data_IF_466668641142
#
_entry.id   IF_466668641142
#
_cell.length_a   1.000
_cell.length_b   1.000
_cell.length_c   1.000
_cell.angle_alpha   90.00
_cell.angle_beta   90.00
_cell.angle_gamma   90.00
#
_symmetry.space_group_name_H-M   'P 1'
#
loop_
_entity.id
_entity.type
_entity.pdbx_description
1 polymer ?
#
# COMPACT_ATOMS: atom_id res chain seq x y z
N UNK A 1 33.69 2.44 11.53
CA UNK A 1 34.53 3.55 10.10
C UNK A 1 34.56 4.71 11.34
N UNK A 2 35.67 5.73 11.30
CA UNK A 2 36.09 6.70 11.87
C UNK A 2 35.74 7.73 10.58
N UNK A 3 34.89 8.90 11.12
CA UNK A 3 34.67 9.90 9.97
C UNK A 3 34.50 11.36 10.97
N UNK A 4 34.87 12.36 10.29
CA UNK A 4 34.49 13.80 11.22
C UNK A 4 33.36 14.41 10.32
N UNK A 5 32.22 13.74 9.44
CA UNK A 5 31.78 13.75 8.27
C UNK A 5 30.14 14.01 9.87
N UNK A 6 29.58 14.86 9.79
CA UNK A 6 28.35 15.12 11.24
C UNK A 6 27.34 14.26 11.05
N UNK A 7 27.07 13.64 9.62
CA UNK A 7 25.81 13.15 9.70
C UNK A 7 25.65 11.83 9.67
N UNK A 8 26.83 11.52 10.32
CA UNK A 8 27.21 9.78 9.02
C UNK A 8 26.13 9.28 9.96
N UNK A 9 25.83 9.46 11.39
CA UNK A 9 24.52 8.87 12.26
C UNK A 9 22.98 8.85 11.70
N UNK A 10 22.93 10.04 10.78
CA UNK A 10 21.64 10.30 10.12
C UNK A 10 21.53 9.48 8.63
N UNK A 11 20.61 9.26 8.10
CA UNK A 11 19.51 8.68 7.13
C UNK A 11 19.99 10.19 6.47
N UNK A 12 21.08 10.03 5.37
CA UNK A 12 21.68 10.83 4.41
C UNK A 12 22.12 10.34 2.97
N UNK A 13 22.22 12.06 2.15
CA UNK A 13 22.45 11.56 0.70
C UNK A 13 23.35 12.49 0.62
N UNK A 14 24.86 12.47 0.46
CA UNK A 14 26.01 12.86 -0.29
C UNK A 14 26.01 13.00 -1.49
N UNK A 15 26.20 14.51 -2.01
CA UNK A 15 26.14 14.74 -3.41
C UNK A 15 27.01 15.25 -3.68
N UNK A 16 28.20 14.62 -4.80
CA UNK A 16 29.48 15.59 -4.57
C UNK A 16 30.07 15.76 -6.00
N UNK A 17 30.95 16.33 -6.54
CA UNK A 17 31.09 16.23 -8.71
C UNK A 17 31.70 14.88 -8.25
N UNK A 18 32.25 14.02 -7.56
CA UNK A 18 32.56 12.65 -7.48
C UNK A 18 31.87 11.73 -7.65
N UNK A 19 30.13 11.74 -7.38
CA UNK A 19 29.50 10.91 -7.31
C UNK A 19 28.17 11.02 -5.99
N UNK A 20 27.24 9.75 -5.95
CA UNK A 20 26.45 10.14 -5.08
C UNK A 20 26.52 8.47 -4.21
N UNK A 21 26.21 9.33 -2.50
CA UNK A 21 26.37 8.02 -1.67
C UNK A 21 25.55 8.33 -0.56
N UNK A 22 24.66 7.34 -0.39
CA UNK A 22 23.40 7.20 0.61
C UNK A 22 24.09 6.26 1.82
N UNK A 23 23.74 7.50 2.98
CA UNK A 23 24.24 6.94 4.50
C UNK A 23 22.86 6.54 5.01
N UNK A 24 22.55 5.03 5.25
CA UNK A 24 21.56 4.48 5.61
C UNK A 24 22.34 3.75 6.89
N UNK A 25 22.04 5.28 8.57
CA UNK A 25 22.42 3.86 9.73
C UNK A 25 21.84 2.58 9.74
N UNK A 26 22.38 1.69 10.49
CA UNK A 26 21.83 0.06 11.04
C UNK A 26 22.05 -0.11 12.69
N UNK A 27 21.88 -1.39 13.39
CA UNK A 27 21.66 -1.19 14.13
C UNK A 27 23.36 -1.07 14.92
N UNK A 28 23.07 -0.72 16.23
CA UNK A 28 24.65 -0.20 17.06
C UNK A 28 25.22 0.45 15.87
N UNK A 29 26.57 0.53 15.71
CA UNK A 29 27.70 1.16 15.24
C UNK A 29 27.71 0.85 14.06
N UNK A 30 26.58 0.11 13.56
CA UNK A 30 26.78 -0.44 11.62
C UNK A 30 26.30 0.78 11.00
N UNK A 31 26.75 1.11 10.24
CA UNK A 31 26.39 1.89 9.09
C UNK A 31 26.18 1.59 7.60
N UNK A 32 25.30 1.30 6.69
CA UNK A 32 25.13 1.08 5.30
C UNK A 32 25.56 1.98 4.24
N UNK A 33 26.13 1.82 3.56
CA UNK A 33 26.69 3.28 2.50
C UNK A 33 26.41 2.38 1.17
N UNK A 34 25.30 3.03 0.36
CA UNK A 34 25.14 3.04 -1.29
C UNK A 34 26.22 4.01 -1.91
N UNK A 35 27.03 3.50 -2.52
CA UNK A 35 27.99 3.84 -3.36
C UNK A 35 27.41 4.33 -5.12
N UNK A 36 26.89 5.16 -5.44
CA UNK A 36 27.07 5.23 -6.74
C UNK A 36 28.10 4.99 -7.51
N UNK A 37 28.93 3.89 -8.35
CA UNK A 37 29.95 4.35 -9.39
C UNK A 37 29.77 4.93 -10.28
N UNK A 38 30.34 5.88 -10.87
CA UNK A 38 30.39 6.79 -11.94
C UNK A 38 30.40 5.71 -13.25
N UNK A 39 29.68 6.02 -14.28
CA UNK A 39 29.75 4.95 -15.55
C UNK A 39 30.58 4.28 -15.72
N UNK A 40 30.75 2.83 -15.85
CA UNK A 40 31.84 2.02 -15.71
C UNK A 40 31.50 2.26 -18.02
N UNK A 41 32.51 2.40 -18.47
CA UNK A 41 32.37 3.38 -19.91
C UNK A 41 32.07 1.52 -20.24
N UNK A 42 31.37 1.30 -21.22
CA UNK A 42 30.68 -0.04 -21.54
C UNK A 42 31.16 0.51 -23.08
N UNK A 43 32.31 -0.33 -23.15
CA UNK A 43 33.04 -0.27 -24.54
C UNK A 43 32.47 -0.89 -26.09
N UNK A 44 31.01 -1.55 -25.70
CA UNK A 44 29.79 -1.50 -25.91
C UNK A 44 28.26 -1.79 -25.41
N UNK A 45 27.39 -1.55 -26.13
CA UNK A 45 25.53 -1.36 -25.41
C UNK A 45 25.41 -3.24 -25.10
N UNK A 46 26.28 -3.79 -25.71
CA UNK A 46 25.91 -5.38 -25.44
C UNK A 46 26.94 -5.99 -24.07
N UNK A 47 28.05 -5.26 -23.79
CA UNK A 47 28.84 -6.16 -22.63
C UNK A 47 27.97 -5.69 -21.34
N UNK A 48 28.19 -7.38 -20.49
CA UNK A 48 27.38 -7.15 -19.10
C UNK A 48 28.40 -6.89 -18.26
N UNK A 49 28.38 -5.58 -17.48
CA UNK A 49 29.61 -5.03 -16.52
C UNK A 49 29.99 -6.32 -15.79
N UNK A 50 31.14 -6.79 -16.20
CA UNK A 50 31.87 -7.16 -15.42
C UNK A 50 32.12 -7.14 -13.73
N UNK A 51 31.41 -7.94 -12.88
CA UNK A 51 31.46 -8.05 -11.69
C UNK A 51 32.39 -7.68 -10.39
N UNK A 52 33.06 -9.33 -11.53
CA UNK A 52 34.71 -9.14 -10.81
C UNK A 52 35.61 -8.48 -11.28
N UNK A 53 36.01 -7.41 -11.77
CA UNK A 53 36.77 -5.98 -11.95
C UNK A 53 36.40 -5.33 -10.75
N UNK A 54 35.30 -5.27 -10.49
CA UNK A 54 34.80 -4.10 -9.11
C UNK A 54 35.41 -4.84 -7.38
N UNK A 55 36.24 -3.97 -6.92
CA UNK A 55 37.12 -4.45 -5.66
C UNK A 55 36.45 -3.42 -4.56
N UNK A 56 36.46 -3.84 -2.99
CA UNK A 56 36.38 -3.35 -2.05
C UNK A 56 36.97 -2.10 -2.17
N UNK A 57 38.40 -2.05 -2.50
CA UNK A 57 39.13 -1.11 -2.09
C UNK A 57 38.76 0.45 -3.55
N UNK A 58 38.10 -0.05 -4.45
CA UNK A 58 37.68 1.08 -5.84
C UNK A 58 36.31 1.81 -4.92
N UNK A 59 35.63 0.68 -3.95
CA UNK A 59 34.21 1.12 -3.54
C UNK A 59 34.86 2.56 -2.48
N UNK A 60 35.50 1.76 -1.67
CA UNK A 60 36.48 2.94 -0.45
C UNK A 60 36.99 4.13 -1.18
N UNK A 61 37.65 3.62 -2.10
CA UNK A 61 38.01 4.83 -2.69
C UNK A 61 37.11 5.87 -3.16
N UNK A 62 36.02 5.34 -4.33
CA UNK A 62 35.03 6.38 -4.17
C UNK A 62 34.23 7.30 -3.24
N UNK A 63 34.04 6.26 -2.45
CA UNK A 63 33.36 6.99 -0.79
C UNK A 63 34.43 8.02 -0.81
N UNK A 64 35.27 7.67 -0.55
CA UNK A 64 36.79 9.22 -0.21
C UNK A 64 36.11 10.18 -1.31
N UNK A 65 36.63 10.00 -2.06
CA UNK A 65 36.72 10.64 -3.07
C UNK A 65 34.82 11.85 -3.09
N UNK A 66 33.53 11.20 -2.62
CA UNK A 66 32.82 11.89 -2.94
C UNK A 66 32.45 12.33 -1.37
N UNK A 67 32.72 11.91 -0.15
CA UNK A 67 32.79 12.33 1.31
C UNK A 67 33.66 13.74 1.16
N UNK A 68 34.59 14.30 0.46
CA UNK A 68 35.72 14.95 0.49
C UNK A 68 35.42 16.24 0.68
N UNK A 69 35.36 17.34 1.90
CA UNK A 69 37.00 17.18 2.08
C UNK A 69 36.82 15.90 3.79
N UNK A 70 35.89 15.94 4.24
CA UNK A 70 35.90 14.90 5.06
C UNK A 70 36.58 13.45 4.91
N UNK A 71 36.93 13.02 6.23
CA UNK A 71 38.13 11.57 6.56
C UNK A 71 36.85 10.65 6.28
N UNK A 72 36.99 9.58 5.80
CA UNK A 72 36.44 8.20 5.63
C UNK A 72 38.06 7.32 6.11
N UNK A 73 37.76 6.68 7.25
CA UNK A 73 38.63 5.81 8.04
C UNK A 73 37.44 4.55 8.47
N UNK A 74 37.74 3.37 7.74
CA UNK A 74 37.07 2.28 7.89
C UNK A 74 38.10 1.03 9.41
N UNK A 75 37.27 0.88 10.08
CA UNK A 75 37.45 -0.11 10.82
C UNK A 75 37.23 -1.83 10.88
N UNK A 76 36.04 -2.04 10.52
CA UNK A 76 35.59 -3.08 9.55
C UNK A 76 34.82 -3.10 8.44
N UNK A 77 34.34 -4.00 7.94
CA UNK A 77 33.61 -4.28 6.51
C UNK A 77 33.10 -5.46 6.82
N UNK A 78 31.90 -5.41 7.51
CA UNK A 78 31.19 -6.89 7.50
C UNK A 78 30.67 -7.35 6.58
N UNK A 79 30.57 -6.64 4.94
CA UNK A 79 29.59 -7.05 4.04
C UNK A 79 29.91 -5.56 3.15
N UNK A 80 30.12 -6.67 2.06
CA UNK A 80 29.93 -5.56 0.45
C UNK A 80 29.77 -6.06 -0.77
N UNK A 81 28.68 -5.61 -1.48
CA UNK A 81 28.17 -6.37 -2.82
C UNK A 81 28.08 -4.89 -4.47
N UNK A 82 28.43 -5.28 -4.98
CA UNK A 82 28.09 -4.88 -6.36
C UNK A 82 26.42 -5.35 -6.80
N UNK A 83 25.56 -3.99 -7.05
CA UNK A 83 24.17 -4.41 -7.55
C UNK A 83 24.36 -3.72 -8.74
N UNK A 84 24.16 -4.26 -9.68
CA UNK A 84 23.69 -3.76 -10.76
C UNK A 84 22.16 -3.26 -11.19
N UNK A 85 22.10 -2.34 -11.50
CA UNK A 85 19.96 -1.74 -11.39
C UNK A 85 19.97 -2.49 -12.37
N UNK A 86 19.04 -3.11 -13.12
CA UNK A 86 18.25 -3.67 -13.56
C UNK A 86 16.67 -3.34 -13.53
N UNK A 87 16.46 -2.62 -14.59
CA UNK A 87 14.98 -2.25 -14.37
C UNK A 87 13.73 -2.94 -15.54
N UNK A 88 13.03 -3.61 -14.73
CA UNK A 88 12.60 -4.64 -15.99
C UNK A 88 10.97 -5.61 -15.04
N UNK A 89 10.18 -5.67 -15.89
CA UNK A 89 9.09 -6.88 -15.24
C UNK A 89 8.74 -7.82 -16.44
N UNK A 90 8.53 -8.71 -15.91
CA UNK A 90 7.61 -10.35 -16.51
C UNK A 90 6.74 -9.82 -17.10
N UNK A 91 6.29 -10.74 -18.72
CA UNK A 91 5.56 -10.44 -19.82
C UNK A 91 4.30 -11.06 -19.02
N UNK A 92 4.46 -12.06 -17.86
CA UNK A 92 3.43 -12.38 -17.23
C UNK A 92 3.78 -12.72 -15.84
N UNK A 93 2.71 -13.12 -14.47
CA UNK A 93 3.24 -12.75 -13.80
C UNK A 93 2.48 -14.84 -13.13
N UNK A 94 1.93 -15.46 -13.48
CA UNK A 94 0.60 -16.41 -14.18
C UNK A 94 1.30 -17.20 -15.06
N UNK A 95 0.89 -18.50 -15.15
CA UNK A 95 1.40 -19.60 -16.85
C UNK A 95 -0.35 -19.58 -17.22
N UNK A 96 -0.11 -20.12 -18.12
CA UNK A 96 -1.58 -20.42 -18.62
C UNK A 96 -2.68 -21.27 -17.95
N UNK A 97 -2.27 -21.94 -17.58
CA UNK A 97 -2.85 -22.87 -16.67
C UNK A 97 -3.96 -22.20 -15.23
N UNK A 98 -3.25 -21.17 -15.06
CA UNK A 98 -3.32 -20.31 -13.39
C UNK A 98 -2.54 -21.55 -12.33
N UNK A 99 -1.25 -22.22 -12.73
CA UNK A 99 -0.82 -22.83 -11.13
C UNK A 99 0.38 -22.82 -10.93
N UNK A 100 1.16 -21.82 -11.59
CA UNK A 100 2.38 -21.41 -11.56
C UNK A 100 2.54 -19.92 -11.30
N UNK A 101 2.77 -19.61 -10.20
CA UNK A 101 2.42 -17.17 -9.75
C UNK A 101 4.08 -17.59 -9.76
N UNK A 102 4.54 -16.11 -10.24
CA UNK A 102 6.07 -15.90 -9.89
C UNK A 102 5.52 -14.52 -8.81
N UNK A 103 6.56 -14.05 -8.01
CA UNK A 103 6.76 -12.88 -7.55
C UNK A 103 7.84 -11.92 -6.79
N UNK A 104 7.61 -10.91 -7.03
CA UNK A 104 8.94 -10.13 -5.78
C UNK A 104 10.11 -10.03 -7.41
N UNK A 105 10.88 -10.28 -7.39
CA UNK A 105 12.18 -10.44 -8.08
C UNK A 105 12.15 -11.19 -8.92
N UNK A 106 11.41 -12.19 -9.10
CA UNK A 106 10.98 -13.38 -9.81
C UNK A 106 10.13 -12.19 -11.22
N UNK A 107 9.74 -11.72 -10.82
CA UNK A 107 8.60 -11.12 -11.87
C UNK A 107 9.03 -9.33 -12.31
N UNK A 108 9.57 -8.59 -11.51
CA UNK A 108 10.34 -7.58 -11.37
C UNK A 108 11.29 -7.05 -10.64
N UNK A 109 12.20 -6.24 -11.49
CA UNK A 109 13.69 -5.51 -10.86
C UNK A 109 13.73 -4.14 -10.68
N UNK A 110 14.06 -3.32 -10.27
CA UNK A 110 14.06 -1.97 -10.14
C UNK A 110 15.58 -1.08 -9.20
N UNK A 111 15.40 -0.45 -9.33
CA UNK A 111 16.84 0.36 -8.89
C UNK A 111 16.41 0.43 -6.91
N UNK A 112 17.19 -0.01 -6.06
CA UNK A 112 17.17 0.15 -4.78
C UNK A 112 17.04 2.23 -4.33
N UNK A 113 16.63 2.58 -5.30
CA UNK A 113 17.21 4.25 -4.58
C UNK A 113 15.90 4.86 -4.08
N UNK A 114 14.51 4.25 -4.40
CA UNK A 114 13.52 4.36 -3.55
C UNK A 114 13.13 3.71 -2.36
N UNK A 115 13.97 2.47 -2.39
CA UNK A 115 13.41 1.42 -1.11
C UNK A 115 12.19 0.97 -1.24
N UNK A 116 12.00 0.50 -2.45
CA UNK A 116 10.46 -0.78 -2.26
C UNK A 116 10.46 -1.79 -3.08
N UNK A 117 11.80 -2.18 -3.20
CA UNK A 117 11.94 -3.87 -3.62
C UNK A 117 11.38 -5.08 -2.51
N UNK A 118 11.49 -5.09 -1.09
CA UNK A 118 11.02 -5.74 -0.20
C UNK A 118 9.69 -5.26 -0.17
N UNK A 119 8.86 -4.13 0.10
CA UNK A 119 7.44 -3.62 0.26
C UNK A 119 6.98 -4.18 -1.11
N UNK A 120 7.19 -4.28 -2.42
CA UNK A 120 6.96 -4.31 -3.86
C UNK A 120 6.54 -5.96 -3.55
N UNK A 121 7.56 -7.12 -3.21
CA UNK A 121 7.47 -8.47 -3.10
C UNK A 121 6.32 -9.09 -1.91
N UNK A 122 7.22 -8.27 -0.81
CA UNK A 122 5.74 -8.11 -0.03
C UNK A 122 3.93 -7.88 -0.10
N UNK A 123 3.82 -7.34 -1.36
CA UNK A 123 2.52 -6.68 -1.59
C UNK A 123 1.89 -7.78 -2.37
N UNK A 124 2.74 -8.40 -3.34
CA UNK A 124 2.83 -9.38 -4.46
C UNK A 124 2.15 -10.93 -3.69
N UNK A 125 3.15 -11.23 -2.60
CA UNK A 125 2.92 -12.16 -1.89
C UNK A 125 1.19 -12.38 -1.40
N UNK A 126 1.57 -11.23 -0.55
CA UNK A 126 -0.14 -10.33 0.07
C UNK A 126 -0.91 -10.59 -0.74
N UNK A 127 -1.23 -9.99 -2.07
CA UNK A 127 -2.32 -10.11 -3.06
C UNK A 127 -2.39 -11.46 -3.63
N UNK A 128 -1.82 -12.15 -3.80
CA UNK A 128 -1.51 -13.71 -4.31
C UNK A 128 -2.35 -14.45 -3.71
N UNK A 129 -1.74 -14.74 -2.09
CA UNK A 129 -1.95 -15.69 -0.84
C UNK A 129 -2.90 -15.84 -0.35
N UNK A 130 -4.26 -14.61 -0.40
CA UNK A 130 -5.29 -14.88 0.39
C UNK A 130 -6.34 -15.28 -0.78
N UNK A 131 -5.96 -14.65 -2.33
CA UNK A 131 -6.94 -15.26 -3.57
C UNK A 131 -6.52 -16.92 -3.60
N UNK A 132 -5.23 -17.66 -3.23
CA UNK A 132 -5.72 -18.90 -3.26
C UNK A 132 -5.76 -19.53 -2.13
N UNK A 133 -6.06 -18.81 -0.81
CA UNK A 133 -6.60 -19.33 0.04
C UNK A 133 -7.83 -20.00 0.08
N UNK A 134 -8.59 -18.92 -0.47
CA UNK A 134 -9.88 -18.63 -1.09
C UNK A 134 -10.23 -19.93 -2.06
N UNK A 135 -9.54 -19.88 -3.07
CA UNK A 135 -9.72 -21.31 -3.90
C UNK A 135 -9.79 -22.17 -3.53
N UNK A 136 -8.47 -22.71 -2.48
CA UNK A 136 -7.93 -24.25 -1.96
C UNK A 136 -9.43 -24.37 -1.05
N UNK A 137 -10.15 -23.16 -0.46
CA UNK A 137 -11.08 -23.50 0.46
C UNK A 137 -12.37 -23.63 -0.10
N UNK A 138 -12.02 -23.73 -1.49
CA UNK A 138 -13.59 -23.31 -2.00
C UNK A 138 -14.36 -22.18 -2.10
N UNK A 139 -13.97 -21.37 -1.58
CA UNK A 139 -14.79 -19.93 -1.02
C UNK A 139 -14.83 -19.47 -2.35
N UNK A 140 -14.01 -19.58 -3.21
CA UNK A 140 -13.79 -18.56 -4.61
C UNK A 140 -13.44 -19.33 -5.51
N UNK A 141 -14.07 -18.78 -7.06
CA UNK A 141 -13.49 -19.71 -8.47
C UNK A 141 -11.96 -19.23 -8.72
N UNK A 142 -11.79 -19.95 -9.44
CA UNK A 142 -10.23 -20.07 -9.67
C UNK A 142 -9.91 -19.00 -10.82
N UNK A 143 -11.19 -17.88 -11.18
CA UNK A 143 -10.42 -16.86 -11.80
C UNK A 143 -10.14 -15.75 -11.22
N UNK A 144 -10.54 -15.66 -10.04
CA UNK A 144 -9.91 -14.85 -8.76
C UNK A 144 -8.70 -14.40 -8.97
N UNK A 145 -7.83 -15.25 -9.11
CA UNK A 145 -6.09 -15.71 -9.28
C UNK A 145 -5.80 -14.89 -10.85
N UNK A 146 -6.67 -14.83 -11.76
CA UNK A 146 -5.89 -13.62 -12.89
C UNK A 146 -5.85 -12.15 -12.70
N UNK A 147 -6.64 -11.51 -11.67
CA UNK A 147 -6.53 -10.56 -10.72
C UNK A 147 -5.38 -10.53 -10.23
N UNK A 148 -4.37 -11.51 -9.81
CA UNK A 148 -2.90 -11.41 -9.42
C UNK A 148 -2.00 -10.66 -10.54
N UNK A 149 -1.98 -11.13 -11.40
CA UNK A 149 -1.00 -10.75 -12.82
C UNK A 149 -2.09 -9.58 -13.21
N UNK A 150 -3.14 -9.38 -13.43
CA UNK A 150 -3.83 -8.05 -13.78
C UNK A 150 -3.29 -6.64 -13.13
N UNK A 151 -3.66 -7.11 -11.42
CA UNK A 151 -3.08 -5.93 -10.63
C UNK A 151 -1.83 -5.70 -10.47
N UNK A 152 -0.92 -7.06 -10.12
CA UNK A 152 0.62 -6.68 -9.72
C UNK A 152 1.35 -6.47 -11.21
N UNK A 153 1.09 -6.64 -12.16
CA UNK A 153 1.81 -6.51 -13.53
C UNK A 153 1.66 -4.82 -13.97
N UNK A 154 0.68 -4.86 -13.35
CA UNK A 154 0.19 -3.13 -13.71
C UNK A 154 0.75 -2.31 -12.91
N UNK A 155 0.75 -2.41 -11.84
CA UNK A 155 1.48 -1.74 -10.29
C UNK A 155 3.05 -1.64 -10.29
N UNK A 156 3.59 -3.23 -11.06
CA UNK A 156 5.29 -3.38 -11.25
C UNK A 156 5.61 -2.46 -12.08
N UNK A 157 4.66 -2.26 -13.63
CA UNK A 157 5.14 -1.13 -14.49
C UNK A 157 4.93 0.40 -13.76
N UNK A 158 4.00 0.58 -13.14
CA UNK A 158 4.12 2.01 -12.56
C UNK A 158 5.36 1.83 -11.83
N UNK A 159 5.57 1.44 -10.70
CA UNK A 159 6.97 0.95 -10.35
C UNK A 159 8.14 1.59 -10.89
N UNK A 160 8.25 1.06 -12.27
CA UNK A 160 9.53 0.71 -13.54
C UNK A 160 9.80 2.56 -13.46
N UNK A 161 8.41 2.64 -14.06
CA UNK A 161 8.54 4.24 -14.25
C UNK A 161 8.46 5.24 -13.59
N UNK A 162 8.09 5.36 -12.49
CA UNK A 162 8.50 5.57 -11.30
C UNK A 162 9.38 6.05 -10.98
N UNK A 163 10.22 4.85 -10.80
CA UNK A 163 11.55 4.60 -10.59
C UNK A 163 12.46 5.19 -11.73
N UNK A 164 12.22 5.33 -12.60
CA UNK A 164 12.93 5.46 -13.81
C UNK A 164 13.41 7.42 -13.45
N UNK A 165 12.28 7.74 -12.96
CA UNK A 165 12.13 9.40 -13.45
C UNK A 165 12.78 9.82 -11.64
N UNK A 166 12.49 8.77 -10.88
CA UNK A 166 13.47 9.37 -9.13
C UNK A 166 14.49 9.21 -9.34
N UNK A 167 15.12 7.72 -10.57
CA UNK A 167 16.78 7.10 -10.22
C UNK A 167 16.86 8.42 -11.16
N UNK A 168 16.53 8.93 -12.27
CA UNK A 168 17.33 10.02 -12.90
C UNK A 168 17.45 11.18 -12.10
N UNK A 169 16.74 12.26 -11.09
CA UNK A 169 16.43 12.67 -10.40
C UNK A 169 17.80 13.13 -9.13
N UNK A 170 18.26 11.33 -9.00
CA UNK A 170 18.90 11.03 -7.77
C UNK A 170 20.38 11.22 -8.61
N UNK A 171 20.25 10.88 -9.78
CA UNK A 171 22.08 10.50 -10.50
C UNK A 171 22.13 11.64 -10.90
N UNK A 172 21.20 13.21 -11.43
CA UNK A 172 21.64 14.33 -11.55
C UNK A 172 22.97 15.19 -10.85
N UNK A 173 24.20 15.39 -11.62
CA UNK A 173 25.14 15.55 -11.34
C UNK A 173 24.88 17.12 -10.63
N UNK A 174 25.55 17.44 -9.49
CA UNK A 174 25.44 18.61 -8.84
C UNK A 174 26.33 19.86 -9.88
N UNK A 175 25.79 20.78 -10.39
CA UNK A 175 26.82 21.68 -11.13
C UNK A 175 27.16 22.66 -10.15
N UNK A 176 28.21 23.62 -10.54
CA UNK A 176 29.39 24.17 -9.48
C UNK A 176 28.21 25.47 -8.81
N UNK A 177 27.32 25.52 -8.91
CA UNK A 177 26.62 27.03 -9.13
C UNK A 177 25.79 26.71 -7.99
N UNK A 178 25.15 27.56 -6.55
CA UNK A 178 24.55 27.16 -5.66
C UNK A 178 23.03 27.56 -5.96
N UNK A 179 22.55 28.90 -7.10
CA UNK A 179 21.33 28.42 -7.79
C UNK A 179 20.54 27.39 -7.98
N UNK A 180 21.66 26.66 -8.89
CA UNK A 180 20.80 25.37 -9.64
C UNK A 180 21.61 24.24 -8.42
N UNK A 181 22.19 24.33 -7.75
CA UNK A 181 21.80 23.01 -6.86
C UNK A 181 20.85 23.30 -6.11
N UNK A 182 20.27 24.40 -5.66
CA UNK A 182 19.02 24.54 -4.36
C UNK A 182 18.04 24.64 -5.47
N UNK A 183 17.57 25.01 -7.03
CA UNK A 183 16.26 24.28 -8.08
C UNK A 183 16.42 22.90 -8.01
N UNK A 184 17.86 21.85 -7.69
CA UNK A 184 17.72 20.62 -8.06
C UNK A 184 17.25 19.81 -6.80
N UNK A 185 17.67 20.82 -5.40
CA UNK A 185 17.09 20.45 -3.94
C UNK A 185 15.72 20.28 -4.28
N UNK A 186 14.74 21.56 -4.58
CA UNK A 186 13.41 21.87 -4.39
C UNK A 186 12.81 20.92 -5.56
N UNK A 187 13.40 20.51 -6.96
CA UNK A 187 12.60 19.44 -7.39
C UNK A 187 12.62 17.63 -7.09
N UNK A 188 14.16 17.44 -6.40
CA UNK A 188 14.10 16.41 -5.78
C UNK A 188 13.06 15.87 -4.45
N UNK A 189 12.62 17.34 -4.01
CA UNK A 189 11.83 17.71 -2.78
C UNK A 189 10.29 17.33 -3.18
N UNK A 190 10.18 18.06 -4.48
CA UNK A 190 8.77 17.84 -4.83
C UNK A 190 8.31 16.32 -5.33
N UNK A 191 9.13 15.86 -5.79
CA UNK A 191 9.33 14.33 -6.58
C UNK A 191 9.78 13.54 -5.55
N UNK A 192 9.58 13.88 -4.23
CA UNK A 192 9.04 12.85 -3.09
C UNK A 192 7.74 12.91 -2.40
N UNK A 193 7.20 14.40 -2.71
CA UNK A 193 5.97 14.74 -2.34
C UNK A 193 5.25 14.03 -3.48
N UNK A 194 5.09 14.23 -4.81
CA UNK A 194 4.49 13.39 -5.36
C UNK A 194 4.65 12.27 -5.59
N UNK A 195 5.66 11.74 -5.37
CA UNK A 195 5.50 9.88 -4.83
C UNK A 195 5.45 9.62 -3.75
N UNK A 196 5.29 10.59 -2.66
CA UNK A 196 5.22 9.80 -1.64
C UNK A 196 4.21 8.54 -1.18
N UNK A 197 2.84 9.26 -1.45
CA UNK A 197 1.59 8.31 -1.65
C UNK A 197 2.07 7.38 -2.67
N UNK A 198 2.69 6.72 -3.21
CA UNK A 198 3.04 5.68 -4.19
C UNK A 198 3.85 5.00 -3.57
N UNK A 199 4.54 5.75 -2.87
CA UNK A 199 5.78 4.77 -2.23
C UNK A 199 5.22 4.19 -1.03
N UNK A 200 4.66 4.74 -0.42
CA UNK A 200 3.83 4.25 1.11
C UNK A 200 2.43 3.20 0.73
N UNK A 201 2.44 3.36 -0.63
CA UNK A 201 1.27 2.47 -0.87
C UNK A 201 -0.16 2.67 -0.93
N UNK A 202 -0.44 3.72 -0.35
CA UNK A 202 -1.39 4.55 0.18
C UNK A 202 -2.28 4.84 -1.56
N UNK A 203 -2.10 5.33 -2.38
CA UNK A 203 -2.21 6.29 -3.27
C UNK A 203 -2.19 4.92 -4.80
N UNK A 204 -1.88 3.62 -4.40
CA UNK A 204 -1.91 2.40 -5.51
C UNK A 204 -3.55 2.50 -5.55
N UNK A 205 -3.81 2.59 -6.89
CA UNK A 205 -4.91 2.04 -7.48
C UNK A 205 -5.19 0.92 -8.47
N UNK A 206 -6.08 -0.17 -8.30
CA UNK A 206 -6.44 -1.07 -9.09
C UNK A 206 -7.80 -0.96 -10.11
N UNK A 207 -7.50 -1.03 -11.14
CA UNK A 207 -8.29 -0.94 -12.38
C UNK A 207 -9.63 -2.02 -12.28
N UNK A 208 -10.96 -1.60 -12.59
CA UNK A 208 -12.15 -2.59 -12.72
C UNK A 208 -11.93 -3.84 -13.18
N UNK A 209 -12.21 -4.79 -12.75
CA UNK A 209 -11.93 -6.15 -12.83
C UNK A 209 -13.28 -6.91 -11.91
N UNK A 210 -12.84 -8.09 -11.59
CA UNK A 210 -13.80 -9.27 -11.74
C UNK A 210 -14.03 -8.25 -9.77
N UNK A 211 -13.19 -8.38 -8.90
CA UNK A 211 -13.37 -7.97 -7.92
C UNK A 211 -12.81 -6.32 -7.14
N UNK A 212 -12.81 -5.46 -8.07
CA UNK A 212 -12.52 -4.02 -8.40
C UNK A 212 -13.79 -3.99 -9.45
N UNK A 213 -14.82 -2.77 -8.73
CA UNK A 213 -16.25 -2.21 -9.16
C UNK A 213 -15.90 -1.34 -10.03
N UNK A 214 -16.28 -0.96 -11.28
CA UNK A 214 -16.05 0.23 -12.07
C UNK A 214 -16.44 1.80 -11.36
N UNK A 215 -15.82 2.79 -11.22
CA UNK A 215 -16.29 3.63 -11.07
C UNK A 215 -17.93 3.90 -11.35
N UNK A 216 -19.27 4.21 -10.63
CA UNK A 216 -20.12 4.52 -10.76
C UNK A 216 -20.67 6.10 -10.38
N UNK A 217 -21.79 6.02 -10.82
CA UNK A 217 -22.66 7.56 -10.59
C UNK A 217 -22.85 7.85 -9.13
N UNK A 218 -23.07 6.82 -8.35
CA UNK A 218 -23.00 7.05 -7.09
C UNK A 218 -21.72 7.23 -5.60
N UNK A 219 -20.55 7.43 -6.98
CA UNK A 219 -19.31 7.75 -6.28
C UNK A 219 -19.20 9.08 -5.29
N UNK A 220 -19.63 9.40 -5.90
CA UNK A 220 -20.11 11.14 -5.37
C UNK A 220 -20.62 11.14 -3.82
N UNK A 221 -21.49 10.36 -3.59
CA UNK A 221 -21.87 10.55 -2.25
C UNK A 221 -20.68 9.28 -0.97
N UNK A 222 -19.67 8.73 -1.78
CA UNK A 222 -18.54 8.25 -1.61
C UNK A 222 -17.26 8.96 -1.60
N UNK A 223 -16.78 10.24 -1.89
CA UNK A 223 -15.97 10.54 -3.03
C UNK A 223 -14.39 10.54 -2.19
N UNK A 224 -15.19 10.37 -0.56
CA UNK A 224 -13.51 10.17 0.23
C UNK A 224 -13.09 9.06 -0.22
N UNK A 225 -13.74 7.79 -0.41
CA UNK A 225 -13.88 6.26 -0.83
C UNK A 225 -13.10 6.31 -2.00
N UNK A 226 -11.96 6.20 -2.55
CA UNK A 226 -11.50 6.15 -4.01
C UNK A 226 -11.33 4.05 -4.43
N UNK A 227 -12.46 3.56 -5.39
CA UNK A 227 -12.53 2.27 -5.64
C UNK A 227 -11.27 1.96 -5.83
N UNK A 228 -10.54 0.59 -5.86
CA UNK A 228 -9.94 -0.21 -6.12
C UNK A 228 -8.53 0.39 -5.12
N UNK A 229 -8.78 1.38 -4.22
CA UNK A 229 -7.97 1.42 -3.37
C UNK A 229 -8.22 1.30 -1.98
N UNK A 230 -6.85 0.94 -1.49
CA UNK A 230 -6.43 0.69 -0.04
C UNK A 230 -7.16 1.42 1.13
N UNK A 231 -8.24 1.51 1.76
CA UNK A 231 -9.24 2.46 2.77
C UNK A 231 -8.09 2.75 3.68
N UNK A 232 -9.14 4.43 3.64
CA UNK A 232 -7.97 5.06 4.33
C UNK A 232 -8.34 5.27 5.94
N UNK A 233 -7.52 4.59 6.89
CA UNK A 233 -8.02 4.25 8.28
C UNK A 233 -8.16 5.44 9.01
N UNK A 234 -9.20 5.39 9.45
CA UNK A 234 -9.35 7.11 10.62
C UNK A 234 -9.82 6.18 11.68
N UNK A 235 -9.86 7.04 12.98
CA UNK A 235 -10.02 6.65 14.49
C UNK A 235 -11.09 6.79 14.17
N UNK A 236 -11.83 6.00 15.38
CA UNK A 236 -12.85 5.35 15.33
C UNK A 236 -13.60 4.91 17.08
N UNK A 237 -14.36 5.37 17.50
CA UNK A 237 -14.73 5.21 19.22
C UNK A 237 -15.71 3.52 19.35
N UNK A 238 -15.27 2.87 19.99
CA UNK A 238 -16.17 1.51 19.95
C UNK A 238 -17.28 1.98 20.46
N UNK A 239 -18.24 1.68 20.44
CA UNK A 239 -19.60 1.65 20.94
C UNK A 239 -19.45 1.16 22.37
N UNK A 240 -19.03 -0.38 22.48
CA UNK A 240 -19.32 -1.40 23.48
C UNK A 240 -18.54 -0.77 25.05
N UNK A 241 -17.04 -0.27 24.80
CA UNK A 241 -16.27 0.16 25.47
C UNK A 241 -15.97 2.00 25.43
N UNK A 242 -16.21 2.15 24.79
CA UNK A 242 -16.11 4.15 24.26
C UNK A 242 -14.39 4.20 24.40
N UNK A 243 -13.05 2.74 23.76
CA UNK A 243 -12.06 3.22 23.78
C UNK A 243 -11.61 3.27 22.24
N UNK A 244 -11.06 4.54 21.53
CA UNK A 244 -10.42 5.05 20.26
C UNK A 244 -10.07 3.67 19.25
N UNK A 245 -10.08 3.22 18.22
CA UNK A 245 -9.25 2.74 17.72
C UNK A 245 -9.15 3.19 16.28
N UNK A 246 -7.97 2.80 15.21
CA UNK A 246 -7.76 2.91 14.15
C UNK A 246 -8.53 1.38 13.35
N UNK A 247 -9.35 2.23 12.56
CA UNK A 247 -10.30 1.50 11.96
C UNK A 247 -9.65 0.14 11.10
N UNK A 248 -8.96 0.05 10.21
CA UNK A 248 -7.77 -0.30 10.42
C UNK A 248 -7.45 -2.11 10.90
N UNK A 249 -6.85 -1.58 12.15
CA UNK A 249 -6.77 -2.58 12.97
C UNK A 249 -7.72 -3.69 14.00
N UNK A 250 -9.17 -3.31 13.08
CA UNK A 250 -10.20 -3.99 13.72
C UNK A 250 -10.43 -4.92 12.27
N UNK A 251 -9.63 -4.96 11.68
CA UNK A 251 -10.03 -5.41 10.09
C UNK A 251 -8.61 -6.14 9.66
N UNK A 252 -8.81 -7.64 10.63
CA UNK A 252 -6.90 -8.64 10.65
C UNK A 252 -7.14 -9.05 9.29
N UNK A 253 -6.43 -9.49 8.55
CA UNK A 253 -6.03 -10.42 7.73
C UNK A 253 -6.64 -11.50 7.87
N UNK A 254 -7.50 -12.31 7.28
CA UNK A 254 -8.41 -13.59 8.12
C UNK A 254 -8.90 -14.25 7.25
N UNK A 255 -8.95 -13.44 6.01
CA UNK A 255 -9.73 -14.14 4.63
C UNK A 255 -11.15 -13.82 4.50
N UNK A 256 -12.08 -12.98 5.32
CA UNK A 256 -13.20 -12.56 5.59
C UNK A 256 -13.10 -11.46 4.88
N UNK A 257 -14.13 -11.31 3.85
CA UNK A 257 -14.65 -10.04 3.25
C UNK A 257 -15.38 -9.02 4.36
N UNK A 258 -15.24 -7.72 4.19
CA UNK A 258 -15.67 -6.43 5.46
C UNK A 258 -16.45 -5.57 4.50
N UNK A 259 -17.43 -5.66 4.90
CA UNK A 259 -18.60 -4.76 4.53
C UNK A 259 -18.95 -3.49 5.78
N UNK A 260 -18.35 -2.46 5.65
CA UNK A 260 -18.28 -1.28 6.14
C UNK A 260 -19.46 -0.38 6.23
N UNK A 261 -20.75 -0.47 7.27
CA UNK A 261 -21.49 0.29 6.80
C UNK A 261 -22.07 1.91 7.39
N UNK A 262 -21.71 2.84 7.44
CA UNK A 262 -21.72 3.98 7.20
C UNK A 262 -23.30 4.48 8.01
N UNK A 263 -23.46 4.14 8.51
CA UNK A 263 -25.15 4.11 9.41
C UNK A 263 -25.90 5.76 9.45
N UNK A 264 -24.93 6.59 9.69
CA UNK A 264 -25.07 8.12 9.71
C UNK A 264 -25.31 8.82 11.19
N UNK A 265 -26.74 8.94 11.42
CA UNK A 265 -27.54 9.34 12.33
C UNK A 265 -28.44 8.39 12.88
N UNK A 266 -27.85 7.50 13.65
CA UNK A 266 -28.79 6.75 13.88
C UNK A 266 -30.15 7.21 14.73
N UNK A 267 -30.30 8.40 15.63
CA UNK A 267 -31.54 8.86 16.11
C UNK A 267 -32.38 9.69 15.18
N UNK A 268 -31.93 9.59 14.02
CA UNK A 268 -32.94 10.20 12.64
C UNK A 268 -33.98 9.22 12.43
N UNK A 269 -35.49 9.74 12.36
CA UNK A 269 -36.18 8.32 11.68
C UNK A 269 -36.36 8.18 10.25
N UNK A 270 -35.86 8.73 9.70
CA UNK A 270 -35.19 8.55 8.21
C UNK A 270 -34.36 7.77 7.44
N UNK A 271 -33.54 7.92 8.67
CA UNK A 271 -31.96 7.58 8.12
C UNK A 271 -32.08 6.14 8.84
N UNK A 272 -32.62 5.51 10.10
CA UNK A 272 -32.96 4.59 10.46
C UNK A 272 -34.00 3.47 9.57
N UNK A 273 -35.16 4.53 9.08
CA UNK A 273 -35.64 3.22 8.19
C UNK A 273 -34.82 2.79 7.23
N UNK A 274 -33.92 3.36 6.31
CA UNK A 274 -32.69 3.15 5.33
C UNK A 274 -32.08 1.87 5.81
N UNK A 275 -31.42 2.19 7.58
CA UNK A 275 -30.79 1.41 8.08
C UNK A 275 -31.51 -0.15 7.87
N UNK A 276 -32.45 0.09 8.68
CA UNK A 276 -33.40 -1.20 8.61
C UNK A 276 -33.61 -2.11 7.19
N UNK A 277 -33.73 -1.24 6.02
CA UNK A 277 -33.96 -1.84 4.99
C UNK A 277 -33.13 -2.16 4.12
N UNK A 278 -31.47 -1.38 4.70
CA UNK A 278 -30.09 -1.97 4.63
C UNK A 278 -29.85 -3.51 4.99
N UNK A 279 -30.39 -3.41 6.83
CA UNK A 279 -30.22 -4.25 7.76
C UNK A 279 -30.70 -5.73 7.01
N UNK A 280 -31.87 -5.96 6.23
CA UNK A 280 -32.70 -7.19 5.88
C UNK A 280 -31.69 -7.57 4.56
N UNK A 281 -31.56 -6.63 3.53
CA UNK A 281 -30.46 -6.83 2.66
C UNK A 281 -29.35 -7.80 3.15
N UNK A 282 -28.62 -7.31 3.64
CA UNK A 282 -27.01 -7.57 4.64
C UNK A 282 -27.28 -8.91 5.22
N UNK A 283 -28.13 -9.27 6.17
CA UNK A 283 -28.47 -10.25 7.02
C UNK A 283 -29.12 -11.17 5.50
N UNK A 284 -29.80 -11.01 4.44
CA UNK A 284 -30.02 -12.15 3.58
C UNK A 284 -28.33 -12.47 2.35
N UNK A 285 -27.74 -11.20 2.38
CA UNK A 285 -26.43 -11.95 1.64
C UNK A 285 -25.91 -12.60 2.36
N UNK A 286 -25.60 -12.51 4.29
CA UNK A 286 -25.07 -13.52 5.37
C UNK A 286 -25.42 -14.76 4.84
N UNK A 287 -26.43 -14.96 5.14
CA UNK A 287 -27.62 -16.35 5.29
C UNK A 287 -26.93 -17.07 3.68
N UNK A 288 -27.02 -16.44 2.71
CA UNK A 288 -26.78 -16.53 1.25
C UNK A 288 -25.39 -17.59 1.20
N UNK A 289 -24.60 -16.93 1.69
CA UNK A 289 -23.22 -17.33 1.49
C UNK A 289 -22.27 -17.71 2.92
N UNK A 290 -22.88 -17.44 4.00
CA UNK A 290 -22.35 -18.40 5.18
C UNK A 290 -22.61 -19.64 5.25
N UNK A 291 -21.56 -20.80 4.87
CA UNK A 291 -21.60 -21.87 4.85
C UNK A 291 -22.13 -22.31 6.10
N UNK A 292 -22.87 -24.08 5.80
CA UNK A 292 -23.79 -24.44 6.73
C UNK A 292 -23.31 -24.68 7.90
N UNK A 293 -23.84 -24.56 9.16
CA UNK A 293 -23.18 -24.72 10.36
C UNK A 293 -22.13 -23.59 10.82
N UNK A 294 -21.74 -22.79 10.11
CA UNK A 294 -20.67 -21.90 10.43
C UNK A 294 -21.33 -20.34 11.03
N UNK A 295 -20.84 -19.40 11.66
CA UNK A 295 -20.79 -18.56 12.28
C UNK A 295 -21.65 -17.36 11.13
N UNK A 296 -21.80 -16.50 11.27
CA UNK A 296 -23.12 -15.93 10.16
C UNK A 296 -22.14 -14.98 9.93
N UNK A 297 -20.66 -14.58 10.57
CA UNK A 297 -19.64 -13.93 10.33
C UNK A 297 -18.31 -14.15 9.81
N UNK A 298 -18.46 -16.19 9.29
CA UNK A 298 -17.96 -16.63 8.85
C UNK A 298 -16.82 -16.47 7.64
N UNK A 299 -17.59 -16.06 6.13
CA UNK A 299 -16.82 -15.16 5.23
C UNK A 299 -17.49 -13.37 5.36
N UNK A 300 -18.13 -13.49 5.28
CA UNK A 300 -18.29 -12.08 5.90
C UNK A 300 -18.47 -11.18 6.85
N UNK A 301 -17.34 -10.25 7.77
CA UNK A 301 -17.60 -9.25 8.69
C UNK A 301 -18.12 -8.15 8.09
N UNK A 302 -19.26 -7.77 9.16
CA UNK A 302 -20.07 -6.56 9.33
C UNK A 302 -19.48 -5.47 10.32
N UNK A 303 -19.40 -4.41 9.84
CA UNK A 303 -18.67 -3.25 10.78
C UNK A 303 -19.88 -1.85 10.87
N UNK A 304 -20.78 -1.42 11.84
CA UNK A 304 -21.54 -0.70 11.63
C UNK A 304 -20.88 0.52 12.19
N UNK A 305 -20.66 1.71 11.79
CA UNK A 305 -20.14 3.07 12.00
C UNK A 305 -21.18 4.33 12.21
N UNK A 306 -21.31 4.33 13.06
CA UNK A 306 -22.34 5.87 12.87
C UNK A 306 -21.91 6.76 13.47
N UNK A 307 -22.40 7.96 12.80
CA UNK A 307 -22.38 9.67 13.13
C UNK A 307 -22.22 10.25 14.31
N UNK A 308 -23.06 8.97 15.52
CA UNK A 308 -23.36 9.84 16.85
C UNK A 308 -22.56 9.56 17.63
N UNK A 309 -22.35 10.03 18.88
CA UNK A 309 -21.60 9.86 19.88
C UNK A 309 -22.02 8.68 20.30
N UNK A 310 -21.08 7.48 20.89
CA UNK A 310 -21.26 6.23 22.15
C UNK A 310 -22.55 6.76 23.24
N UNK A 311 -22.06 7.94 23.70
CA UNK A 311 -23.23 8.20 24.93
C UNK A 311 -24.57 8.90 24.08
N UNK A 312 -24.87 8.81 22.97
CA UNK A 312 -25.83 9.08 22.63
C UNK A 312 -27.22 8.37 22.06
N UNK A 313 -27.17 7.22 22.21
CA UNK A 313 -27.51 6.01 21.39
C UNK A 313 -27.36 4.71 22.46
N UNK A 314 -28.66 3.76 21.95
CA UNK A 314 -28.05 2.22 22.77
C UNK A 314 -28.13 1.90 21.35
N UNK A 315 -27.29 0.38 21.86
CA UNK A 315 -26.84 -0.58 20.88
C UNK A 315 -28.21 -0.84 19.96
N UNK A 316 -29.40 -1.09 20.76
CA UNK A 316 -30.60 -1.72 20.50
C UNK A 316 -31.30 -0.93 19.72
N UNK A 317 -30.95 0.91 19.00
CA UNK A 317 -31.63 1.34 18.52
C UNK A 317 -31.17 1.07 17.09
N UNK A 318 -30.53 -0.25 17.20
CA UNK A 318 -29.89 -0.47 16.00
C UNK A 318 -30.39 -1.58 15.20
N UNK A 319 -31.09 -2.14 13.95
CA UNK A 319 -32.05 -3.08 13.65
C UNK A 319 -30.73 -4.32 14.30
N UNK A 320 -31.60 -5.59 14.72
CA UNK A 320 -31.00 -6.47 15.12
C UNK A 320 -29.81 -7.40 14.47
N UNK A 321 -29.92 -7.49 13.39
CA UNK A 321 -28.61 -8.25 12.75
C UNK A 321 -27.20 -7.34 12.55
N UNK A 322 -27.48 -5.80 12.97
CA UNK A 322 -25.94 -5.01 12.73
C UNK A 322 -25.78 -5.06 14.31
N UNK A 323 -26.43 -5.26 15.40
CA UNK A 323 -26.10 -5.55 16.64
C UNK A 323 -25.45 -6.64 17.15
N UNK A 324 -25.77 -7.36 16.03
CA UNK A 324 -25.21 -9.31 17.01
C UNK A 324 -23.56 -9.08 17.38
N UNK A 325 -22.68 -8.64 16.82
CA UNK A 325 -21.36 -8.07 17.51
C UNK A 325 -21.41 -6.96 18.07
N UNK A 326 -21.46 -6.83 18.76
CA UNK A 326 -21.18 -5.49 19.99
C UNK A 326 -19.64 -4.70 19.86
N UNK A 327 -18.70 -5.68 19.62
CA UNK A 327 -17.14 -5.46 19.40
C UNK A 327 -17.20 -4.87 17.63
N UNK A 328 -18.30 -4.77 17.05
CA UNK A 328 -17.90 -4.45 15.37
C UNK A 328 -18.98 -2.79 15.46
N UNK A 329 -19.18 -2.21 16.78
CA UNK A 329 -20.18 -0.95 16.52
C UNK A 329 -18.99 -0.14 16.80
N UNK A 330 -19.18 1.26 16.03
CA UNK A 330 -18.24 2.41 16.31
C UNK A 330 -19.13 3.75 16.03
N UNK A 331 -18.35 4.32 16.47
CA UNK A 331 -18.70 5.96 16.56
C UNK A 331 -17.91 6.81 15.75
N UNK A 332 -18.02 7.91 15.11
CA UNK A 332 -17.40 8.43 14.26
C UNK A 332 -17.30 9.99 14.73
N UNK A 333 -17.07 9.78 16.40
CA UNK A 333 -16.89 10.96 17.06
C UNK A 333 -15.61 11.88 17.35
N UNK A 334 -14.31 10.92 17.01
CA UNK A 334 -13.24 11.69 16.60
C UNK A 334 -12.70 12.60 15.82
N UNK A 335 -12.98 14.15 16.31
CA UNK A 335 -12.60 15.01 15.30
C UNK A 335 -10.73 15.33 15.42
N UNK A 336 -10.23 15.07 14.37
CA UNK A 336 -8.68 15.58 14.47
C UNK A 336 -9.22 16.96 13.92
N UNK A 337 -8.32 17.93 14.41
CA UNK A 337 -7.64 19.62 14.13
C UNK A 337 -9.54 19.78 13.64
N UNK A 338 -10.38 19.56 14.56
CA UNK A 338 -12.15 20.29 14.40
C UNK A 338 -12.87 19.80 13.38
N UNK A 339 -12.45 18.64 12.34
CA UNK A 339 -13.03 18.07 11.20
C UNK A 339 -13.48 16.66 11.56
N UNK A 340 -14.76 16.44 11.52
CA UNK A 340 -15.61 15.51 11.69
C UNK A 340 -14.86 14.55 10.55
N UNK A 341 -14.65 13.06 10.68
CA UNK A 341 -13.73 12.73 10.11
C UNK A 341 -14.10 11.51 8.34
N UNK A 342 -15.62 11.24 8.87
CA UNK A 342 -16.28 9.96 7.79
C UNK A 342 -17.40 10.45 7.55
N UNK A 343 -18.36 11.21 7.85
CA UNK A 343 -19.86 11.43 7.14
C UNK A 343 -20.05 11.78 6.65
N UNK A 344 -20.21 12.19 5.09
CA UNK A 344 -21.67 12.05 4.19
C UNK A 344 -21.51 10.72 3.25
N UNK A 345 -21.47 9.84 4.25
CA UNK A 345 -20.95 8.39 2.83
C UNK A 345 -21.77 7.57 3.21
N UNK A 346 -23.07 6.80 2.83
CA UNK A 346 -23.95 5.73 2.78
C UNK A 346 -25.05 5.71 2.99
N UNK A 347 -25.76 5.54 1.95
CA UNK A 347 -27.22 5.08 1.38
C UNK A 347 -27.37 4.35 0.64
N UNK A 348 -26.50 3.81 -0.32
CA UNK A 348 -26.41 3.79 -1.86
C UNK A 348 -26.25 2.44 -2.14
N UNK A 349 -25.50 1.26 -0.75
CA UNK A 349 -25.83 0.18 -1.07
C UNK A 349 -27.07 -0.29 -0.95
N UNK A 350 -27.97 -0.20 0.05
CA UNK A 350 -29.79 -0.68 -0.36
C UNK A 350 -30.15 -0.26 -1.78
N UNK A 351 -30.08 1.18 -2.34
CA UNK A 351 -30.73 1.08 -3.57
C UNK A 351 -30.31 0.60 -4.80
N UNK A 352 -28.97 0.13 -4.86
CA UNK A 352 -27.88 -0.83 -5.55
C UNK A 352 -28.14 -2.03 -5.67
N UNK A 353 -28.71 -2.87 -4.55
CA UNK A 353 -29.03 -3.91 -4.17
C UNK A 353 -30.16 -4.41 -4.22
N UNK A 354 -31.11 -3.68 -4.29
CA UNK A 354 -32.77 -3.48 -4.05
C UNK A 354 -32.95 -3.55 -5.46
N UNK A 355 -32.58 -2.33 -6.27
CA UNK A 355 -33.01 -2.69 -7.86
C UNK A 355 -32.28 -3.56 -9.03
N UNK A 356 -31.84 -4.56 -8.40
CA UNK A 356 -31.29 -5.93 -9.23
C UNK A 356 -31.80 -7.25 -8.47
N UNK A 357 -33.21 -7.27 -8.38
CA UNK A 357 -33.83 -8.26 -7.78
C UNK A 357 -33.83 -9.72 -8.99
N UNK A 358 -33.70 -9.42 -9.89
CA UNK A 358 -33.93 -10.22 -11.14
C UNK A 358 -32.09 -10.85 -11.30
N UNK A 359 -32.19 -12.13 -11.06
CA UNK A 359 -31.38 -13.12 -11.25
C UNK A 359 -30.23 -12.98 -11.78
N UNK A 360 -28.99 -13.43 -10.89
CA UNK A 360 -27.60 -13.60 -11.08
C UNK A 360 -26.82 -12.26 -10.23
N UNK A 361 -27.34 -12.35 -9.48
CA UNK A 361 -26.21 -11.86 -7.93
C UNK A 361 -25.34 -13.27 -8.00
N UNK A 362 -24.47 -13.04 -8.59
CA UNK A 362 -23.22 -13.96 -8.24
C UNK A 362 -22.21 -13.00 -7.49
N UNK A 363 -21.70 -13.54 -6.48
CA UNK A 363 -20.46 -12.33 -5.75
C UNK A 363 -19.86 -12.43 -6.74
N UNK A 364 -19.53 -10.91 -7.40
CA UNK A 364 -18.22 -10.31 -8.72
C UNK A 364 -16.91 -10.13 -6.92
N UNK A 365 -16.41 -10.91 -7.12
CA UNK A 365 -15.44 -11.60 -6.13
C UNK A 365 -14.69 -10.75 -6.79
#
# INVERSE_FOLDING_TARGET
MQTDFPDIRNRTMVKSRAGTCRIIPREGDIIRLYIQLPNVERDNMKERIDRSKITLEMLMESARKIFAPYKLEWTDVQWWTVYITGQRYASNFMDKNGRIFIGGDACHTHSPKAGQGMNAAINDTHNLVWKLALVIKGRAYPAILETYEFERRSYAKQLIETDHEFAALISNKITPNAEEASIAYEELRDAFDRFSGFFSGITIQYEPSIITAPSQEDQTLAAGIVIGRSFASRIVVRHADARPFHLADQMPTDLRFRILIFAGNCLEPSQLKEIKEASEALEALAKRYTPPNSAYDELIDFITISSNSHATYERESLPTFLCQNKWKIFCDEVAINGVRSILRLFLLLSRAMVSRSDHNFRLQV
#
